data_IF_821789077628
#
_entry.id   IF_821789077628
#
_cell.length_a   1.000
_cell.length_b   1.000
_cell.length_c   1.000
_cell.angle_alpha   90.00
_cell.angle_beta   90.00
_cell.angle_gamma   90.00
#
_symmetry.space_group_name_H-M   'P 1'
#
loop_
_entity.id
_entity.type
_entity.pdbx_description
1 polymer ?
#
# COMPACT_ATOMS: atom_id res chain seq x y z
N UNK A 1 32.99 6.89 11.30
CA UNK A 1 31.77 6.38 10.98
C UNK A 1 31.18 7.13 9.86
N UNK A 2 30.67 6.04 8.64
CA UNK A 2 30.05 6.73 7.62
C UNK A 2 28.45 7.20 8.12
N UNK A 3 28.07 7.80 7.65
CA UNK A 3 26.98 8.71 7.63
C UNK A 3 26.40 7.70 6.53
N UNK A 4 25.30 7.16 6.53
CA UNK A 4 24.42 6.91 5.62
C UNK A 4 23.85 7.51 5.03
N UNK A 5 24.09 8.72 3.76
CA UNK A 5 22.85 9.91 3.90
C UNK A 5 21.96 8.72 2.54
N UNK A 6 21.12 8.37 3.13
CA UNK A 6 19.90 8.07 2.14
C UNK A 6 19.15 9.23 1.45
N UNK A 7 19.68 9.41 0.24
CA UNK A 7 18.68 10.62 -0.56
C UNK A 7 17.28 10.27 -0.79
N UNK A 8 16.16 11.37 0.06
CA UNK A 8 15.59 10.57 -1.06
C UNK A 8 13.98 12.04 -1.19
N UNK A 9 12.75 11.45 -1.79
CA UNK A 9 11.82 12.65 -1.42
C UNK A 9 10.41 12.34 -0.90
N UNK A 10 9.92 13.94 -0.72
CA UNK A 10 8.54 13.41 -0.12
C UNK A 10 7.47 14.15 -0.44
N UNK A 11 6.10 14.47 -0.04
CA UNK A 11 5.27 14.86 0.14
C UNK A 11 4.63 15.46 0.82
N UNK A 12 4.21 16.51 0.67
CA UNK A 12 3.55 17.26 1.46
C UNK A 12 2.38 16.75 1.83
N UNK A 13 2.09 16.26 2.52
CA UNK A 13 0.56 15.24 3.35
C UNK A 13 -0.86 16.51 4.00
N UNK A 14 0.03 17.27 4.63
CA UNK A 14 -1.32 17.97 5.23
C UNK A 14 -1.12 19.58 5.16
N UNK A 15 -2.16 20.37 6.18
CA UNK A 15 -1.42 21.45 5.89
C UNK A 15 -0.72 22.27 7.16
N UNK A 16 -0.95 21.05 8.65
CA UNK A 16 0.07 21.16 9.39
C UNK A 16 1.00 20.16 9.98
N UNK A 17 1.69 19.59 8.21
CA UNK A 17 3.45 19.26 8.30
C UNK A 17 3.17 17.72 8.16
N UNK A 18 2.64 17.19 8.14
CA UNK A 18 2.80 15.35 7.36
C UNK A 18 2.91 15.62 6.14
N UNK A 19 4.14 15.14 6.27
CA UNK A 19 4.68 14.33 5.23
C UNK A 19 4.91 13.34 4.99
N UNK A 20 4.46 12.56 3.77
CA UNK A 20 4.15 11.33 3.30
C UNK A 20 6.04 10.83 1.93
N UNK A 21 6.67 9.59 2.21
CA UNK A 21 7.77 9.33 2.22
C UNK A 21 7.82 7.41 2.16
N UNK A 22 8.93 7.51 1.29
CA UNK A 22 9.04 5.81 1.46
C UNK A 22 9.79 4.98 2.92
N UNK A 23 9.33 3.94 2.99
CA UNK A 23 10.06 3.83 4.60
C UNK A 23 11.16 3.48 4.09
N UNK A 24 12.08 2.43 3.50
CA UNK A 24 13.44 2.40 3.00
C UNK A 24 14.32 3.91 3.15
N UNK A 25 14.10 4.66 2.45
CA UNK A 25 14.18 6.17 2.48
C UNK A 25 14.73 6.04 4.32
N UNK A 26 13.78 6.01 5.28
CA UNK A 26 14.04 6.89 7.05
C UNK A 26 14.72 5.46 7.34
N UNK A 27 14.71 4.26 7.04
CA UNK A 27 15.20 2.89 7.88
C UNK A 27 16.25 3.06 8.16
N UNK A 28 16.52 2.95 9.21
CA UNK A 28 17.86 2.87 9.96
C UNK A 28 18.53 4.12 10.48
N UNK A 29 17.51 5.44 10.07
CA UNK A 29 18.33 6.53 10.40
C UNK A 29 17.52 7.42 11.72
N UNK A 30 17.95 8.09 12.47
CA UNK A 30 17.52 8.23 13.48
C UNK A 30 17.08 10.10 13.43
N UNK A 31 17.65 10.51 12.90
CA UNK A 31 17.64 11.95 12.36
C UNK A 31 17.11 12.07 11.06
N UNK A 32 16.11 12.84 10.16
CA UNK A 32 15.68 12.92 9.50
C UNK A 32 15.79 14.47 9.27
N UNK A 33 16.56 15.36 8.08
CA UNK A 33 15.80 16.45 7.75
C UNK A 33 15.26 16.78 6.52
N UNK A 34 14.25 17.61 6.16
CA UNK A 34 13.37 17.68 5.70
C UNK A 34 13.56 19.19 4.97
N UNK A 35 14.30 19.27 3.44
CA UNK A 35 14.23 20.26 2.60
C UNK A 35 13.25 21.02 1.56
N UNK A 36 12.32 22.08 1.86
CA UNK A 36 12.03 22.54 1.00
C UNK A 36 12.15 23.29 -0.41
N UNK A 37 11.30 23.03 -1.24
CA UNK A 37 11.86 23.92 -2.42
C UNK A 37 12.31 25.23 -2.72
N UNK A 38 11.65 25.62 -1.48
CA UNK A 38 12.33 27.48 -1.05
C UNK A 38 13.24 27.45 -0.73
N UNK A 39 13.94 26.48 0.36
CA UNK A 39 15.41 25.89 0.71
C UNK A 39 14.91 26.10 2.03
N UNK A 40 13.78 25.77 2.50
CA UNK A 40 14.13 26.01 3.90
C UNK A 40 14.02 24.25 4.66
N UNK A 41 14.55 24.57 5.63
CA UNK A 41 15.22 22.79 6.23
C UNK A 41 14.45 22.75 7.45
N UNK A 42 14.08 21.79 7.88
CA UNK A 42 13.36 21.24 8.97
C UNK A 42 13.85 20.08 9.38
N UNK A 43 14.06 19.86 10.80
CA UNK A 43 14.64 18.35 11.56
C UNK A 43 12.73 17.40 11.32
N UNK A 44 12.51 16.75 11.13
CA UNK A 44 11.43 15.44 10.83
C UNK A 44 11.74 14.78 12.29
N UNK A 45 10.07 14.62 12.63
CA UNK A 45 10.19 13.81 13.86
C UNK A 45 9.12 12.04 12.63
N UNK A 46 9.80 11.05 13.09
CA UNK A 46 9.13 9.89 12.37
C UNK A 46 7.77 9.78 13.22
N UNK A 47 6.99 9.49 12.52
CA UNK A 47 5.60 9.58 13.10
C UNK A 47 4.99 8.03 13.06
N UNK A 48 5.43 7.24 11.83
CA UNK A 48 5.38 5.91 12.18
C UNK A 48 5.69 5.39 10.50
N UNK A 49 5.62 3.88 10.48
CA UNK A 49 6.35 3.69 8.95
C UNK A 49 5.73 2.01 8.85
N UNK A 50 5.17 1.70 7.59
CA UNK A 50 5.50 -0.25 7.39
C UNK A 50 6.21 -0.21 6.06
N UNK A 51 6.83 -1.08 6.65
CA UNK A 51 8.04 -1.62 5.71
C UNK A 51 7.25 -3.02 4.41
N UNK A 52 6.24 -2.97 4.68
CA UNK A 52 5.16 -4.15 3.44
C UNK A 52 4.84 -3.05 2.80
N UNK A 53 4.21 -2.04 3.13
CA UNK A 53 3.89 -1.37 1.84
C UNK A 53 4.47 0.21 1.54
N UNK A 54 5.84 -0.11 1.87
CA UNK A 54 6.93 1.20 1.85
C UNK A 54 6.62 2.56 1.69
N UNK A 55 5.83 2.46 3.25
CA UNK A 55 5.65 3.88 3.32
C UNK A 55 5.59 4.40 4.73
N UNK A 56 6.04 5.51 4.83
CA UNK A 56 6.80 6.53 5.78
C UNK A 56 6.29 7.50 5.84
N UNK A 57 5.23 8.02 7.26
CA UNK A 57 4.84 9.40 7.64
C UNK A 57 6.00 10.28 8.53
N UNK A 58 6.20 11.07 8.14
CA UNK A 58 7.51 12.61 8.98
C UNK A 58 6.20 13.22 9.31
N UNK A 59 6.76 14.34 10.62
CA UNK A 59 6.54 15.21 10.79
C UNK A 59 6.85 16.40 10.58
N UNK A 60 6.93 17.76 10.10
CA UNK A 60 7.65 18.93 10.16
C UNK A 60 7.29 20.18 11.30
N UNK A 61 7.50 20.82 11.82
CA UNK A 61 6.66 21.83 12.25
C UNK A 61 7.53 23.33 11.65
N UNK A 62 6.26 23.85 10.99
CA UNK A 62 6.35 25.12 10.33
C UNK A 62 5.90 25.97 10.91
N UNK A 63 6.12 27.25 10.95
CA UNK A 63 5.63 28.65 11.29
C UNK A 63 5.01 29.44 10.20
N UNK A 64 5.41 28.77 9.06
CA UNK A 64 4.81 29.20 7.59
C UNK A 64 3.63 28.16 7.28
N UNK A 65 2.48 28.31 6.70
CA UNK A 65 1.44 27.71 6.25
C UNK A 65 2.34 26.87 5.00
N UNK A 66 1.90 25.61 5.46
CA UNK A 66 2.43 24.72 4.44
C UNK A 66 1.24 24.47 3.33
N UNK A 67 1.61 23.66 1.86
CA UNK A 67 0.67 23.72 0.82
C UNK A 67 0.64 22.03 0.49
N UNK A 68 -0.25 21.55 0.83
CA UNK A 68 -0.57 20.03 0.76
C UNK A 68 -0.76 20.16 -0.85
N UNK A 69 -0.35 18.49 -1.08
CA UNK A 69 -0.68 17.93 -2.62
C UNK A 69 -2.30 17.58 -2.50
N UNK A 70 -3.39 18.00 -3.58
CA UNK A 70 -4.31 17.67 -3.66
C UNK A 70 -4.02 16.00 -3.96
N UNK A 71 -5.29 15.43 -3.70
CA UNK A 71 -5.11 13.46 -3.96
C UNK A 71 -6.42 13.36 -5.04
N UNK A 72 -6.00 12.91 -6.09
CA UNK A 72 -7.16 12.16 -6.80
C UNK A 72 -7.13 10.37 -6.37
N UNK A 73 -7.99 10.06 -6.88
CA UNK A 73 -8.42 8.80 -6.37
C UNK A 73 -7.83 7.77 -7.75
N UNK A 74 -6.87 7.25 -7.10
CA UNK A 74 -5.89 6.12 -7.82
C UNK A 74 -6.56 4.75 -8.87
N UNK A 75 -7.87 4.84 -8.32
CA UNK A 75 -8.58 3.69 -8.97
C UNK A 75 -9.30 4.25 -10.23
N UNK A 76 -9.77 5.45 -10.60
CA UNK A 76 -9.82 5.72 -11.94
C UNK A 76 -8.85 5.58 -13.13
N UNK A 77 -7.72 5.52 -12.38
CA UNK A 77 -6.71 5.68 -13.25
C UNK A 77 -6.68 4.64 -14.40
N UNK A 78 -6.17 5.00 -16.18
CA UNK A 78 -6.25 4.13 -17.29
C UNK A 78 -4.94 3.82 -17.73
N UNK A 79 -4.65 2.64 -18.37
CA UNK A 79 -3.25 2.48 -19.20
C UNK A 79 -3.15 3.59 -20.49
N UNK A 80 -2.25 4.73 -20.09
CA UNK A 80 -2.50 5.96 -20.99
C UNK A 80 -2.64 6.95 -20.72
N UNK A 81 -2.92 6.95 -19.40
CA UNK A 81 -3.05 8.55 -18.65
C UNK A 81 -1.72 8.97 -18.03
N UNK A 82 -1.73 10.58 -18.74
CA UNK A 82 -0.13 11.06 -18.67
C UNK A 82 0.03 11.25 -17.07
N UNK A 83 1.12 11.49 -16.73
CA UNK A 83 1.90 11.48 -15.27
C UNK A 83 2.95 12.18 -15.51
N UNK A 84 3.27 12.74 -14.16
CA UNK A 84 4.39 13.52 -13.84
C UNK A 84 5.30 13.08 -12.75
N UNK A 85 6.37 12.56 -13.13
CA UNK A 85 7.47 11.66 -12.11
C UNK A 85 8.16 13.02 -11.31
N UNK A 86 7.78 13.49 -10.12
CA UNK A 86 8.58 14.33 -9.58
C UNK A 86 9.29 14.49 -8.14
N UNK A 87 10.68 14.36 -8.57
CA UNK A 87 11.38 14.23 -6.94
C UNK A 87 13.01 14.76 -7.22
N UNK A 88 13.60 14.98 -6.22
CA UNK A 88 14.93 15.12 -6.19
C UNK A 88 15.92 14.03 -6.51
N UNK A 89 16.39 13.70 -7.99
CA UNK A 89 17.37 12.64 -7.64
C UNK A 89 18.70 13.43 -7.30
N UNK A 90 19.67 12.16 -6.72
CA UNK A 90 20.98 12.58 -6.17
C UNK A 90 21.38 13.82 -5.39
N UNK A 91 19.82 14.49 -5.11
CA UNK A 91 20.25 15.76 -4.09
C UNK A 91 20.19 16.41 -5.00
N UNK A 92 20.58 16.84 -6.43
CA UNK A 92 20.98 17.77 -7.05
C UNK A 92 19.52 19.36 -7.29
N UNK A 93 18.69 18.70 -7.03
CA UNK A 93 17.23 19.80 -7.06
C UNK A 93 16.35 18.89 -7.59
N UNK A 94 15.17 19.55 -7.41
CA UNK A 94 13.96 18.97 -8.03
C UNK A 94 14.00 18.69 -9.71
N UNK A 95 13.49 17.68 -9.93
CA UNK A 95 13.40 17.09 -11.31
C UNK A 95 11.79 16.81 -11.55
N UNK A 96 11.67 16.57 -12.75
CA UNK A 96 10.51 16.26 -13.54
C UNK A 96 10.44 15.39 -14.00
N UNK A 97 9.86 13.68 -14.47
CA UNK A 97 10.07 13.36 -15.54
C UNK A 97 8.81 12.99 -15.87
N UNK A 98 8.11 13.56 -17.40
CA UNK A 98 6.82 12.75 -18.00
C UNK A 98 7.13 11.58 -18.76
N UNK A 99 5.60 10.63 -18.64
CA UNK A 99 5.06 9.16 -19.04
C UNK A 99 3.70 9.40 -18.79
N UNK A 100 3.49 7.72 -19.16
CA UNK A 100 2.23 7.41 -19.07
C UNK A 100 2.08 6.10 -17.84
N UNK A 101 0.96 5.82 -17.56
CA UNK A 101 0.51 4.96 -16.89
C UNK A 101 0.53 3.76 -17.59
N UNK A 102 1.27 2.85 -17.54
CA UNK A 102 1.74 1.55 -18.46
C UNK A 102 1.11 0.31 -17.95
N UNK A 103 0.84 0.66 -16.92
CA UNK A 103 -0.28 -0.37 -16.16
C UNK A 103 -0.78 -0.11 -15.11
N UNK A 104 -1.85 -0.92 -14.47
CA UNK A 104 -2.75 -1.03 -12.80
C UNK A 104 -2.28 -2.06 -12.54
N UNK A 105 -2.49 -2.48 -11.19
CA UNK A 105 -2.88 -3.87 -10.28
C UNK A 105 -1.47 -4.75 -10.30
N UNK A 106 -0.13 -4.17 -10.39
CA UNK A 106 1.11 -4.98 -10.45
C UNK A 106 1.07 -5.08 -9.22
N UNK A 107 1.50 -6.39 -8.68
CA UNK A 107 1.87 -7.16 -7.09
C UNK A 107 3.23 -6.99 -7.35
N UNK A 108 3.97 -7.36 -8.57
CA UNK A 108 5.42 -6.95 -8.31
C UNK A 108 6.13 -7.67 -7.27
N UNK A 109 5.84 -8.87 -6.46
CA UNK A 109 6.17 -9.38 -5.61
C UNK A 109 5.98 -9.10 -4.17
N UNK A 110 5.05 -7.77 -4.08
CA UNK A 110 4.38 -7.39 -2.85
C UNK A 110 3.06 -7.62 -2.85
N UNK A 111 2.93 -8.53 -1.92
CA UNK A 111 1.31 -9.18 -1.82
C UNK A 111 0.35 -8.41 -1.43
N UNK A 112 1.10 -7.50 -0.97
CA UNK A 112 0.10 -6.04 0.35
C UNK A 112 -0.39 -5.36 -0.44
N UNK A 113 0.20 -4.91 -1.90
CA UNK A 113 -0.13 -3.73 -2.46
C UNK A 113 -0.26 -3.90 -3.98
N UNK A 114 -1.06 -3.46 -4.62
CA UNK A 114 -0.69 -3.28 -5.94
C UNK A 114 -0.50 -1.77 -6.16
N UNK A 115 0.91 -2.01 -7.64
CA UNK A 115 1.63 -0.74 -7.98
C UNK A 115 0.83 -0.14 -8.85
N UNK A 116 1.16 0.75 -9.55
CA UNK A 116 0.75 1.87 -10.74
C UNK A 116 2.29 1.41 -10.95
N UNK A 117 2.53 0.48 -12.75
CA UNK A 117 3.20 1.01 -13.60
C UNK A 117 3.29 1.97 -14.15
N UNK A 118 4.76 3.18 -14.50
CA UNK A 118 4.84 4.02 -15.37
C UNK A 118 6.20 3.91 -16.08
N UNK A 119 5.80 4.49 -17.35
CA UNK A 119 7.65 4.74 -17.96
C UNK A 119 8.20 5.91 -18.05
N UNK A 120 7.48 6.91 -16.95
CA UNK A 120 7.89 8.35 -16.64
C UNK A 120 9.40 7.43 -15.61
N UNK A 121 10.35 8.35 -15.91
CA UNK A 121 12.18 7.97 -15.66
C UNK A 121 11.98 8.31 -14.05
N UNK A 122 12.25 7.34 -13.16
CA UNK A 122 12.29 6.60 -12.41
C UNK A 122 13.63 6.80 -11.46
N UNK A 123 14.50 7.55 -11.16
CA UNK A 123 16.01 7.02 -10.36
C UNK A 123 16.29 7.32 -9.03
N UNK A 124 17.04 7.27 -8.14
CA UNK A 124 17.26 6.98 -6.91
C UNK A 124 17.74 8.60 -6.52
N UNK A 125 16.55 8.38 -5.35
CA UNK A 125 16.09 10.47 -4.97
C UNK A 125 14.69 10.32 -5.59
N UNK A 126 14.14 10.25 -6.62
CA UNK A 126 13.05 10.17 -6.83
C UNK A 126 12.16 9.14 -5.97
N UNK A 127 12.28 8.46 -5.18
CA UNK A 127 11.90 7.45 -3.95
C UNK A 127 11.08 8.30 -3.24
N UNK A 128 9.83 8.04 -2.72
CA UNK A 128 8.91 8.94 -1.73
C UNK A 128 8.59 10.14 -2.45
N UNK A 129 8.98 10.63 -4.07
CA UNK A 129 8.32 11.77 -4.34
C UNK A 129 6.67 11.51 -5.29
N UNK A 130 6.39 12.90 -5.63
CA UNK A 130 5.28 12.47 -6.15
C UNK A 130 5.20 12.14 -7.80
N UNK A 131 4.22 11.18 -7.63
CA UNK A 131 3.52 10.87 -9.42
C UNK A 131 2.04 11.31 -9.30
N UNK A 132 2.27 12.35 -10.25
CA UNK A 132 1.09 13.49 -10.28
C UNK A 132 0.45 13.21 -12.21
N UNK A 133 -1.08 13.27 -11.57
CA UNK A 133 -1.70 13.66 -13.28
C UNK A 133 -1.62 14.81 -13.88
N UNK A 134 -1.96 15.13 -15.24
CA UNK A 134 -2.51 16.31 -15.22
C UNK A 134 -3.11 17.33 -15.12
N UNK A 135 -3.76 17.12 -13.61
CA UNK A 135 -4.40 18.23 -13.09
C UNK A 135 -3.52 18.44 -11.82
N UNK A 136 -2.12 18.10 -11.96
CA UNK A 136 -1.22 18.00 -10.61
C UNK A 136 -1.71 17.66 -8.89
N UNK A 137 -2.81 16.59 -9.51
CA UNK A 137 -3.43 15.77 -8.24
C UNK A 137 -2.32 14.50 -8.28
N UNK A 138 -2.11 14.30 -6.85
CA UNK A 138 -1.41 13.30 -6.44
C UNK A 138 -2.46 11.77 -6.91
N UNK A 139 -1.24 10.93 -7.86
CA UNK A 139 -1.82 9.88 -7.83
C UNK A 139 -1.01 8.65 -7.35
N UNK A 140 -0.02 8.96 -7.07
CA UNK A 140 0.59 7.53 -6.19
C UNK A 140 2.29 8.54 -5.88
N UNK A 141 2.58 7.56 -5.02
CA UNK A 141 4.17 7.86 -4.40
C UNK A 141 5.06 7.31 -5.32
N UNK A 142 6.44 7.50 -5.57
CA UNK A 142 6.96 6.89 -6.70
C UNK A 142 7.99 6.17 -5.76
N UNK A 143 8.19 4.64 -6.02
CA UNK A 143 9.03 3.52 -5.24
C UNK A 143 9.94 3.05 -5.99
N UNK A 144 9.80 2.54 -6.62
CA UNK A 144 11.29 1.46 -7.10
C UNK A 144 11.07 1.32 -8.64
N UNK A 145 12.06 0.77 -9.34
CA UNK A 145 12.24 0.57 -10.44
C UNK A 145 12.60 -1.07 -10.58
N UNK A 146 12.38 -1.38 -11.96
CA UNK A 146 12.47 -3.24 -12.34
C UNK A 146 13.60 -2.94 -13.15
N UNK A 147 14.88 -3.42 -12.47
CA UNK A 147 15.89 -2.99 -13.35
C UNK A 147 17.04 -4.52 -13.24
N UNK A 148 18.03 -4.63 -13.97
CA UNK A 148 19.12 -5.95 -13.97
C UNK A 148 20.19 -5.16 -13.87
N UNK A 149 20.03 -3.46 -14.10
CA UNK A 149 21.78 -2.85 -14.11
C UNK A 149 21.57 -1.54 -12.94
N UNK A 150 20.44 -1.66 -12.28
CA UNK A 150 20.45 -0.70 -11.60
C UNK A 150 20.01 0.60 -12.18
N UNK A 151 19.67 1.08 -13.36
CA UNK A 151 19.06 2.30 -13.91
C UNK A 151 18.06 1.95 -14.34
N UNK A 152 17.09 2.46 -14.45
CA UNK A 152 16.02 2.68 -15.13
C UNK A 152 15.92 2.27 -16.45
N UNK A 153 15.05 1.13 -16.83
CA UNK A 153 14.91 0.85 -17.95
C UNK A 153 13.41 0.65 -18.60
N UNK A 154 12.68 1.80 -18.22
CA UNK A 154 11.11 1.90 -18.69
C UNK A 154 10.35 1.29 -18.06
N UNK A 155 10.65 0.67 -16.88
CA UNK A 155 9.85 0.00 -15.44
C UNK A 155 10.01 1.12 -14.40
N UNK A 156 9.31 1.80 -13.91
CA UNK A 156 8.66 2.49 -12.38
C UNK A 156 8.18 2.18 -11.87
N UNK A 157 7.70 2.25 -10.61
CA UNK A 157 6.30 1.65 -9.95
C UNK A 157 6.75 2.64 -8.78
N UNK A 158 5.12 3.19 -8.63
CA UNK A 158 4.65 3.99 -7.55
C UNK A 158 3.51 3.18 -6.99
N UNK A 159 2.78 3.87 -5.69
CA UNK A 159 2.06 2.97 -4.48
C UNK A 159 0.81 4.08 -5.23
N UNK A 160 -0.49 3.77 -4.89
CA UNK A 160 -1.70 4.06 -5.74
C UNK A 160 -1.94 4.98 -4.44
N UNK A 161 -2.31 6.21 -4.99
CA UNK A 161 -2.76 7.29 -3.74
C UNK A 161 -3.45 6.92 -2.77
N UNK A 162 -5.21 5.86 -2.96
CA UNK A 162 -5.74 5.35 -2.23
C UNK A 162 -4.95 4.58 -0.69
N UNK A 163 -4.21 3.63 -1.41
CA UNK A 163 -3.41 3.41 -0.57
C UNK A 163 -2.60 3.71 0.27
N UNK A 164 -2.15 5.49 -0.07
CA UNK A 164 -1.50 5.97 0.54
C UNK A 164 -2.13 6.76 1.64
N UNK A 165 -3.42 7.41 1.24
CA UNK A 165 -4.51 8.23 2.20
C UNK A 165 -4.78 7.14 3.34
N UNK A 166 -5.06 5.81 2.97
CA UNK A 166 -5.35 4.77 3.79
C UNK A 166 -4.38 4.31 5.13
N UNK A 167 -2.78 4.31 4.40
CA UNK A 167 -1.77 3.68 5.41
C UNK A 167 -1.45 5.33 5.83
N UNK A 168 -1.39 6.03 5.62
CA UNK A 168 -0.81 7.54 6.08
C UNK A 168 -1.96 7.87 7.67
N UNK A 169 -3.40 7.73 7.73
CA UNK A 169 -4.26 7.87 8.38
C UNK A 169 -4.00 7.07 9.07
N UNK A 170 -3.89 5.61 8.80
CA UNK A 170 -3.51 4.63 10.39
C UNK A 170 -1.85 4.80 10.84
N UNK A 171 -1.10 5.47 10.20
CA UNK A 171 0.28 5.86 10.70
C UNK A 171 0.16 7.45 11.47
N UNK A 172 -0.67 8.21 11.13
CA UNK A 172 -0.87 9.61 12.16
C UNK A 172 -1.74 9.48 12.89
N UNK A 173 -3.05 8.54 12.98
CA UNK A 173 -3.87 8.32 14.12
C UNK A 173 -2.85 7.50 15.46
N UNK A 174 -2.72 6.03 14.77
CA UNK A 174 -2.02 5.12 15.79
C UNK A 174 -0.73 5.12 15.87
N UNK A 175 0.02 5.40 14.78
CA UNK A 175 1.62 5.23 14.93
C UNK A 175 2.07 4.01 13.96
N UNK A 176 1.08 2.98 14.12
CA UNK A 176 1.33 1.88 13.23
C UNK A 176 0.04 1.54 12.36
N UNK A 177 0.25 0.22 11.69
CA UNK A 177 -0.81 0.00 10.56
C UNK A 177 -1.42 -1.25 11.76
N UNK A 178 -2.80 -0.75 11.57
CA UNK A 178 -3.68 -1.93 12.71
C UNK A 178 -3.74 -3.01 11.85
N UNK A 179 -3.96 -4.38 12.16
CA UNK A 179 -4.27 -5.67 11.23
C UNK A 179 -5.17 -5.82 12.14
N UNK A 180 -6.27 -6.34 11.15
CA UNK A 180 -7.63 -7.12 12.04
C UNK A 180 -7.37 -8.76 11.99
N UNK A 181 -7.53 -9.39 13.05
CA UNK A 181 -7.40 -10.90 13.21
C UNK A 181 -8.79 -11.30 13.52
N UNK A 182 -8.95 -12.44 12.78
CA UNK A 182 -9.96 -13.41 12.68
C UNK A 182 -9.87 -14.82 12.55
N UNK A 183 -9.24 -15.03 13.64
CA UNK A 183 -8.96 -16.20 13.92
C UNK A 183 -6.91 -17.02 13.58
N UNK A 184 -6.66 -17.55 13.64
CA UNK A 184 -5.45 -18.19 13.55
C UNK A 184 -5.74 -19.40 12.33
N UNK A 185 -5.30 -19.51 11.37
CA UNK A 185 -5.48 -20.29 10.10
C UNK A 185 -4.36 -19.98 9.09
N UNK A 186 -4.07 -21.06 8.40
CA UNK A 186 -3.65 -20.87 7.16
C UNK A 186 -4.38 -21.55 5.87
N UNK A 187 -3.74 -21.11 4.53
CA UNK A 187 -5.00 -21.05 3.41
C UNK A 187 -3.66 -21.83 2.38
N UNK A 188 -3.87 -22.19 1.38
CA UNK A 188 -3.52 -23.30 -0.01
C UNK A 188 -4.02 -22.61 -1.14
N UNK A 189 -3.57 -21.78 -2.01
CA UNK A 189 -4.08 -21.49 -3.32
C UNK A 189 -4.78 -22.69 -3.76
N UNK A 190 -5.65 -22.30 -4.84
CA UNK A 190 -6.48 -23.60 -5.77
C UNK A 190 -7.16 -23.16 -6.77
N UNK A 191 -7.04 -23.62 -7.57
CA UNK A 191 -7.83 -23.32 -8.81
C UNK A 191 -9.02 -24.95 -8.46
N UNK A 192 -10.19 -24.04 -8.97
CA UNK A 192 -11.32 -25.06 -9.05
C UNK A 192 -12.45 -24.98 -10.45
N UNK A 193 -12.57 -25.82 -10.87
CA UNK A 193 -13.54 -26.10 -12.27
C UNK A 193 -14.93 -26.37 -11.59
N UNK A 194 -15.46 -24.81 -11.78
CA UNK A 194 -17.09 -24.75 -11.24
C UNK A 194 -17.84 -24.03 -12.73
N UNK A 195 -19.03 -24.65 -12.78
CA UNK A 195 -19.52 -24.51 -13.96
C UNK A 195 -19.06 -23.75 -15.04
N UNK A 196 -18.70 -24.38 -16.07
CA UNK A 196 -17.40 -24.81 -16.78
C UNK A 196 -16.53 -23.02 -16.88
N UNK A 197 -16.19 -23.08 -15.87
CA UNK A 197 -15.20 -21.66 -15.47
C UNK A 197 -14.13 -21.97 -14.25
N UNK A 198 -12.84 -21.84 -14.62
CA UNK A 198 -11.87 -22.02 -13.85
C UNK A 198 -11.89 -20.69 -12.83
N UNK A 199 -12.03 -20.87 -11.27
CA UNK A 199 -12.49 -20.20 -9.95
C UNK A 199 -10.59 -20.08 -9.41
N UNK A 200 -10.16 -18.97 -9.03
CA UNK A 200 -9.18 -19.52 -8.24
C UNK A 200 -10.05 -19.61 -6.57
N UNK A 201 -9.65 -19.62 -5.66
CA UNK A 201 -9.20 -19.70 -4.73
C UNK A 201 -8.47 -19.84 -3.43
N UNK A 202 -8.72 -19.99 -2.13
CA UNK A 202 -7.86 -20.67 -1.11
C UNK A 202 -8.79 -21.25 -0.26
N UNK A 203 -8.42 -22.52 -0.34
CA UNK A 203 -8.03 -23.69 0.58
C UNK A 203 -8.04 -23.42 2.03
N UNK A 204 -8.89 -23.82 3.20
CA UNK A 204 -8.43 -23.71 4.58
C UNK A 204 -7.68 -25.28 4.54
N UNK A 205 -6.19 -25.21 4.88
CA UNK A 205 -5.77 -26.29 5.64
C UNK A 205 -5.12 -26.41 6.86
N UNK A 206 -5.59 -25.25 7.49
CA UNK A 206 -5.31 -25.31 9.00
C UNK A 206 -6.57 -24.36 9.46
N UNK A 207 -6.67 -24.28 10.82
CA UNK A 207 -7.66 -23.43 11.25
C UNK A 207 -7.59 -23.95 13.16
N UNK A 208 -7.61 -22.73 13.97
CA UNK A 208 -7.83 -23.05 15.31
C UNK A 208 -9.06 -23.28 15.37
N UNK A 209 -9.43 -24.04 16.90
CA UNK A 209 -10.89 -23.99 17.25
C UNK A 209 -11.75 -22.63 17.88
N UNK A 210 -10.88 -21.71 17.66
CA UNK A 210 -11.75 -20.77 18.44
C UNK A 210 -11.44 -19.33 17.37
N UNK A 211 -12.16 -18.61 17.02
CA UNK A 211 -11.87 -16.88 16.62
C UNK A 211 -13.38 -16.41 15.66
N UNK A 212 -13.41 -15.70 15.36
CA UNK A 212 -13.97 -15.12 13.87
C UNK A 212 -14.31 -16.34 13.22
N UNK A 213 -13.83 -16.70 12.43
CA UNK A 213 -13.47 -17.42 10.73
C UNK A 213 -14.36 -18.54 11.45
N UNK A 214 -13.53 -19.48 12.53
CA UNK A 214 -14.08 -20.83 12.93
C UNK A 214 -15.39 -20.42 13.48
N UNK A 215 -15.93 -19.86 14.42
CA UNK A 215 -17.54 -19.18 15.28
C UNK A 215 -18.44 -19.02 14.10
N UNK A 216 -17.89 -19.08 12.85
CA UNK A 216 -18.97 -18.46 11.61
C UNK A 216 -18.86 -19.99 11.06
N UNK A 217 -18.62 -21.31 11.64
CA UNK A 217 -18.50 -22.26 11.09
C UNK A 217 -17.40 -22.87 10.10
N UNK A 218 -16.20 -21.93 9.70
CA UNK A 218 -15.55 -22.61 8.44
C UNK A 218 -14.62 -23.55 9.07
N UNK A 219 -14.15 -24.80 8.11
CA UNK A 219 -13.84 -26.21 8.64
C UNK A 219 -12.64 -26.37 7.86
N UNK A 220 -11.57 -26.99 8.19
CA UNK A 220 -10.42 -27.20 7.06
C UNK A 220 -10.64 -27.47 5.83
N UNK A 221 -10.02 -27.39 4.65
CA UNK A 221 -11.06 -28.05 3.70
C UNK A 221 -12.03 -27.19 2.68
N UNK A 222 -11.87 -26.69 3.52
CA UNK A 222 -13.31 -25.29 3.03
C UNK A 222 -12.46 -24.69 1.72
N UNK A 223 -13.13 -23.79 0.90
CA UNK A 223 -12.71 -23.03 0.27
C UNK A 223 -13.34 -21.45 0.35
N UNK A 224 -12.02 -20.34 0.12
CA UNK A 224 -12.66 -18.90 -0.20
C UNK A 224 -12.95 -18.39 -1.40
N UNK A 225 -13.75 -18.47 -1.76
CA UNK A 225 -13.93 -17.88 -3.34
C UNK A 225 -13.93 -16.67 -3.59
N UNK A 226 -14.43 -16.17 -2.72
CA UNK A 226 -14.40 -14.58 -2.97
C UNK A 226 -14.57 -13.76 -1.82
N UNK A 227 -13.51 -12.87 -0.95
CA UNK A 227 -13.59 -11.86 -0.09
C UNK A 227 -14.11 -10.33 -0.78
N UNK A 228 -15.12 -9.55 0.02
CA UNK A 228 -15.51 -8.34 -0.13
C UNK A 228 -16.01 -8.59 -1.75
N UNK A 229 -16.95 -9.55 -2.87
CA UNK A 229 -17.19 -9.35 -3.89
C UNK A 229 -15.46 -9.20 -4.83
N UNK A 230 -14.21 -9.63 -4.42
CA UNK A 230 -13.24 -9.43 -4.87
C UNK A 230 -12.60 -11.02 -4.98
N UNK A 231 -11.84 -11.36 -5.88
CA UNK A 231 -11.52 -13.20 -5.51
C UNK A 231 -10.98 -13.53 -4.93
N UNK A 232 -11.09 -14.95 -3.61
CA UNK A 232 -10.66 -15.23 -2.98
C UNK A 232 -9.16 -15.48 -3.35
N UNK A 233 -8.37 -14.61 -2.88
CA UNK A 233 -7.04 -14.84 -3.30
C UNK A 233 -6.03 -14.33 -2.22
N UNK A 234 -4.63 -14.43 -1.91
CA UNK A 234 -3.97 -13.99 -0.77
C UNK A 234 -4.28 -12.79 -0.21
N UNK A 235 -4.14 -12.20 -1.44
CA UNK A 235 -3.81 -10.27 -1.89
C UNK A 235 -5.11 -9.93 -1.27
N UNK A 236 -6.47 -10.12 -1.70
CA UNK A 236 -7.22 -9.12 -1.23
C UNK A 236 -7.91 -9.93 0.24
N UNK A 237 -7.29 -11.39 0.35
CA UNK A 237 -7.68 -11.36 2.26
C UNK A 237 -6.57 -10.93 2.65
N UNK A 238 -5.55 -10.96 2.55
CA UNK A 238 -4.34 -9.85 3.38
C UNK A 238 -4.50 -8.16 3.32
N UNK A 239 -5.50 -8.07 2.47
CA UNK A 239 -5.70 -6.80 1.99
C UNK A 239 -6.91 -6.32 3.29
N UNK A 240 -7.89 -7.28 2.84
CA UNK A 240 -9.33 -7.00 4.11
C UNK A 240 -8.71 -6.63 5.23
N UNK A 241 -7.55 -8.04 5.76
CA UNK A 241 -7.58 -8.07 7.34
C UNK A 241 -6.45 -6.54 7.65
N UNK A 242 -5.44 -6.25 6.64
CA UNK A 242 -4.91 -5.28 6.83
C UNK A 242 -5.42 -3.99 7.08
N UNK A 243 -6.20 -3.45 5.93
CA UNK A 243 -6.81 -2.27 6.08
C UNK A 243 -8.98 -2.05 6.19
N UNK A 244 -9.01 -3.21 5.72
CA UNK A 244 -10.63 -3.01 5.97
C UNK A 244 -11.14 -4.09 7.44
N UNK A 245 -10.27 -4.31 8.11
CA UNK A 245 -10.39 -5.41 9.39
C UNK A 245 -11.01 -4.73 10.70
N UNK A 246 -10.26 -3.48 10.50
CA UNK A 246 -10.83 -2.64 12.27
C UNK A 246 -11.74 -1.79 11.30
N UNK A 247 -12.62 -1.86 12.08
CA UNK A 247 -14.46 -0.77 12.24
C UNK A 247 -15.09 -1.09 10.58
N UNK A 248 -14.85 -2.68 10.03
CA UNK A 248 -15.77 -2.40 8.15
C UNK A 248 -15.92 -4.45 8.32
N UNK A 249 -17.07 -4.32 8.00
CA UNK A 249 -17.57 -5.95 7.68
C UNK A 249 -16.30 -6.40 6.86
N UNK A 250 -16.44 -7.82 6.98
CA UNK A 250 -15.69 -8.47 5.84
C UNK A 250 -16.58 -9.81 5.57
N UNK A 251 -16.83 -10.01 4.00
CA UNK A 251 -17.97 -10.74 3.51
C UNK A 251 -16.91 -12.08 2.67
N UNK A 252 -17.09 -13.16 3.15
CA UNK A 252 -16.68 -14.32 2.39
C UNK A 252 -17.97 -15.09 1.74
N UNK A 253 -17.38 -15.20 0.67
CA UNK A 253 -18.09 -16.44 -0.23
C UNK A 253 -17.32 -17.78 -0.37
N UNK A 254 -17.56 -18.75 0.31
CA UNK A 254 -17.28 -20.11 0.67
C UNK A 254 -17.74 -21.11 -0.19
N UNK A 255 -16.88 -22.36 -0.59
CA UNK A 255 -17.35 -23.09 -1.16
C UNK A 255 -16.79 -24.34 -0.09
N UNK A 256 -17.68 -24.91 0.98
CA UNK A 256 -17.69 -25.83 1.62
C UNK A 256 -16.98 -27.08 1.48
N UNK A 257 -16.43 -27.81 2.30
CA UNK A 257 -16.11 -29.23 2.05
C UNK A 257 -16.94 -30.28 1.51
N UNK A 258 -18.36 -30.01 1.44
CA UNK A 258 -19.69 -30.73 1.15
C UNK A 258 -20.16 -30.00 -0.22
N UNK A 259 -19.11 -29.69 -0.63
CA UNK A 259 -20.19 -28.68 -2.04
C UNK A 259 -21.06 -27.27 -2.03
N UNK A 260 -21.09 -26.81 -0.73
CA UNK A 260 -21.97 -25.95 -0.75
C UNK A 260 -21.31 -24.97 -0.97
N UNK A 261 -22.40 -23.60 -1.25
CA UNK A 261 -21.79 -22.40 -1.38
C UNK A 261 -23.01 -21.69 0.17
N UNK A 262 -21.70 -21.00 0.49
CA UNK A 262 -22.06 -20.00 1.65
C UNK A 262 -21.60 -18.56 2.12
N UNK A 263 -22.70 -17.73 2.36
CA UNK A 263 -21.73 -16.46 2.37
C UNK A 263 -21.36 -16.13 4.28
N UNK A 264 -20.95 -15.74 4.43
CA UNK A 264 -20.08 -15.11 5.64
C UNK A 264 -19.77 -13.80 5.75
N UNK A 265 -20.36 -13.13 6.73
CA UNK A 265 -20.10 -12.06 7.25
C UNK A 265 -19.69 -11.97 8.88
N UNK A 266 -18.02 -11.25 8.58
CA UNK A 266 -17.51 -10.91 10.09
C UNK A 266 -17.55 -9.70 10.05
N UNK A 267 -18.85 -9.56 11.67
CA UNK A 267 -18.71 -8.01 11.79
C UNK A 267 -17.44 -7.29 12.46
N UNK A 268 -17.42 -5.97 11.99
CA UNK A 268 -16.25 -4.94 12.18
C UNK A 268 -16.02 -4.92 14.19
N UNK A 269 -17.36 -5.41 14.59
CA UNK A 269 -16.91 -5.71 16.23
C UNK A 269 -16.52 -6.68 16.45
N UNK A 270 -16.51 -8.09 15.97
CA UNK A 270 -15.79 -9.39 16.05
C UNK A 270 -14.29 -9.37 15.61
N UNK A 271 -14.07 -8.54 14.66
CA UNK A 271 -12.53 -8.74 14.14
C UNK A 271 -11.82 -8.20 15.28
N UNK A 272 -10.80 -8.22 16.02
CA UNK A 272 -9.77 -7.87 16.65
C UNK A 272 -8.74 -7.39 16.40
N UNK A 273 -7.83 -6.62 17.33
CA UNK A 273 -6.83 -6.34 16.46
C UNK A 273 -5.74 -6.78 17.54
N UNK A 274 -5.11 -7.16 16.12
CA UNK A 274 -3.81 -8.28 15.93
C UNK A 274 -2.41 -8.18 17.08
N UNK A 275 -2.38 -7.94 18.13
CA UNK A 275 -1.33 -7.96 19.13
C UNK A 275 -0.25 -8.81 18.49
N UNK A 276 1.24 -8.10 18.26
CA UNK A 276 1.84 -9.17 18.08
C UNK A 276 3.20 -8.63 18.97
#
# INVERSE_FOLDING_TARGET
SYVNNNIGSGVIFSKDGYVVTNFHIISGNKFIKIKLNNGQEFDAKIIGGDVNADIAVLKIQSNEELKPIDISDSSDLKIGDKVLAIGNPYGIGISVSSGIISATGRDYGNPYLELIQTDAAINPGNSGGALINENGNLVGINTKIFSRTGGFQGLGFAIPSNNIVQIASELIQYGKIRSGWIGNFRVSPIRLYINKNFVSGLRIVEIDNYGPLFDKGIRVNDVIISINSNKGDWKNLTSSLKFAGLGNNIIFEILTNDNQYKTIEIESDEIKELTR
#
